data_IF_101481232771
#
_entry.id   IF_101481232771
#
_cell.length_a   1.000
_cell.length_b   1.000
_cell.length_c   1.000
_cell.angle_alpha   90.00
_cell.angle_beta   90.00
_cell.angle_gamma   90.00
#
_symmetry.space_group_name_H-M   'P 1'
#
loop_
_entity.id
_entity.type
_entity.pdbx_description
1 polymer ?
#
# COMPACT_ATOMS: atom_id res chain seq x y z
N UNK A 1 15.16 -14.43 4.69
CA UNK A 1 14.72 -12.73 4.93
C UNK A 1 15.18 -11.69 4.57
N UNK A 2 16.46 -11.23 4.80
CA UNK A 2 17.55 -10.02 5.06
C UNK A 2 17.20 -9.21 3.47
N UNK A 3 17.72 -10.21 2.78
CA UNK A 3 17.88 -9.95 1.55
C UNK A 3 16.56 -9.65 0.56
N UNK A 4 15.83 -10.01 0.52
CA UNK A 4 14.23 -10.26 -0.12
C UNK A 4 13.73 -8.89 0.45
N UNK A 5 13.75 -8.17 1.97
CA UNK A 5 13.60 -7.38 2.86
C UNK A 5 13.75 -6.25 2.23
N UNK A 6 15.46 -6.18 2.44
CA UNK A 6 15.81 -5.31 1.99
C UNK A 6 15.75 -4.51 0.63
N UNK A 7 15.75 -5.88 -0.16
CA UNK A 7 15.33 -5.47 -1.79
C UNK A 7 14.14 -4.72 -2.16
N UNK A 8 13.14 -5.39 -1.22
CA UNK A 8 11.36 -5.15 -1.79
C UNK A 8 11.73 -3.29 -1.03
N UNK A 9 12.17 -3.30 0.32
CA UNK A 9 12.45 -2.22 0.68
C UNK A 9 12.57 -0.98 -0.26
N UNK A 10 14.13 -1.25 -0.85
CA UNK A 10 14.28 -0.01 -1.89
C UNK A 10 13.74 -0.63 -3.03
N UNK A 11 13.41 -1.59 -3.68
CA UNK A 11 12.52 -1.21 -4.56
C UNK A 11 11.11 -0.56 -4.94
N UNK A 12 10.50 -0.57 -3.80
CA UNK A 12 9.13 -0.11 -3.56
C UNK A 12 9.29 1.49 -3.04
N UNK A 13 10.45 1.84 -2.54
CA UNK A 13 10.42 3.67 -2.36
C UNK A 13 10.70 4.20 -3.45
N UNK A 14 11.47 3.76 -4.28
CA UNK A 14 11.74 4.02 -5.82
C UNK A 14 10.36 3.91 -6.50
N UNK A 15 9.86 3.00 -6.47
CA UNK A 15 8.81 2.64 -7.35
C UNK A 15 8.08 3.64 -7.42
N UNK A 16 7.71 4.05 -5.67
CA UNK A 16 6.66 5.02 -5.04
C UNK A 16 6.91 6.38 -5.29
N UNK A 17 8.05 6.49 -5.38
CA UNK A 17 8.93 8.03 -5.48
C UNK A 17 8.30 8.00 -7.23
N UNK A 18 8.56 7.08 -7.94
CA UNK A 18 8.61 7.81 -9.47
C UNK A 18 7.05 7.83 -10.09
N UNK A 19 6.19 7.10 -9.06
CA UNK A 19 4.72 7.17 -9.49
C UNK A 19 4.16 8.28 -8.81
N UNK A 20 4.82 8.92 -7.94
CA UNK A 20 4.00 10.05 -7.12
C UNK A 20 4.31 11.05 -7.76
N UNK A 21 4.83 11.33 -8.77
CA UNK A 21 4.78 12.38 -10.14
C UNK A 21 3.99 12.61 -11.22
N UNK A 22 3.06 11.36 -10.84
CA UNK A 22 2.18 11.36 -11.79
C UNK A 22 1.01 11.85 -11.50
N UNK A 23 0.56 12.58 -12.45
CA UNK A 23 -1.26 12.89 -12.66
C UNK A 23 -2.18 12.12 -11.67
N UNK A 24 -2.20 10.87 -11.89
CA UNK A 24 -3.25 9.76 -10.97
C UNK A 24 -1.49 9.15 -10.10
N UNK A 25 -1.68 9.46 -9.20
CA UNK A 25 -0.79 8.82 -8.01
C UNK A 25 -1.02 7.33 -8.25
N UNK A 26 0.11 6.52 -8.12
CA UNK A 26 -0.10 5.28 -8.01
C UNK A 26 0.71 4.87 -7.13
N UNK A 27 0.28 4.14 -5.85
CA UNK A 27 0.70 3.62 -4.69
C UNK A 27 0.58 2.05 -4.62
N UNK A 28 2.01 1.64 -4.71
CA UNK A 28 2.03 0.26 -4.85
C UNK A 28 2.68 -0.06 -3.16
N UNK A 29 1.58 -1.24 -2.79
CA UNK A 29 1.41 -1.17 -1.04
C UNK A 29 2.24 -2.19 -1.05
N UNK A 30 2.22 -3.00 0.45
CA UNK A 30 3.23 -4.05 1.27
C UNK A 30 2.57 -5.29 0.35
N UNK A 31 1.18 -5.18 -0.32
CA UNK A 31 0.48 -6.55 -0.21
C UNK A 31 1.39 -7.32 -1.33
N UNK A 32 1.56 -6.07 -2.51
CA UNK A 32 2.18 -6.87 -3.87
C UNK A 32 3.30 -7.61 -3.53
N UNK A 33 3.98 -7.20 -2.34
CA UNK A 33 5.23 -7.90 -1.80
C UNK A 33 5.02 -9.20 -0.53
N UNK A 34 3.73 -9.34 -0.37
CA UNK A 34 3.67 -10.40 0.50
C UNK A 34 2.85 -11.77 -0.68
N UNK A 35 2.09 -10.82 -1.84
CA UNK A 35 1.94 -11.96 -2.51
C UNK A 35 3.25 -12.34 -3.54
N UNK A 36 4.19 -11.39 -4.04
CA UNK A 36 5.54 -12.25 -4.38
C UNK A 36 6.18 -13.01 -4.02
N UNK A 37 5.94 -12.43 -2.59
CA UNK A 37 7.45 -13.07 -2.04
C UNK A 37 7.47 -14.22 -1.40
N UNK A 38 6.13 -15.08 -1.31
CA UNK A 38 6.17 -16.42 -1.08
C UNK A 38 6.44 -17.42 -1.81
N UNK A 39 6.14 -17.05 -3.21
CA UNK A 39 7.03 -18.00 -4.36
C UNK A 39 8.38 -17.40 -4.33
N UNK A 40 8.79 -16.92 -4.74
CA UNK A 40 10.34 -16.40 -4.62
C UNK A 40 10.82 -16.65 -3.16
N UNK A 41 10.25 -16.86 -1.89
CA UNK A 41 10.99 -17.28 -0.86
C UNK A 41 11.22 -18.88 -1.23
N UNK A 42 10.16 -19.99 -1.43
CA UNK A 42 10.30 -21.37 -1.65
C UNK A 42 10.83 -21.75 -3.00
N UNK A 43 11.26 -21.12 -3.30
CA UNK A 43 12.06 -20.58 -5.16
C UNK A 43 13.43 -20.44 -4.51
N UNK A 44 14.03 -19.58 -3.75
CA UNK A 44 15.39 -19.29 -3.27
C UNK A 44 15.66 -20.59 -1.76
N UNK A 45 14.67 -21.05 -1.14
CA UNK A 45 14.86 -22.13 -0.19
C UNK A 45 14.77 -23.40 -0.77
N UNK A 46 14.33 -23.57 -2.05
CA UNK A 46 14.80 -24.88 -2.80
C UNK A 46 15.83 -24.94 -3.96
N UNK A 47 16.30 -23.83 -4.12
CA UNK A 47 17.81 -23.53 -5.27
C UNK A 47 19.08 -23.32 -4.40
N UNK A 48 18.96 -22.27 -3.09
CA UNK A 48 19.73 -21.54 -2.68
C UNK A 48 20.68 -23.16 -2.04
N UNK A 49 21.70 -23.20 -2.01
CA UNK A 49 22.30 -24.42 -1.27
C UNK A 49 22.47 -24.17 0.98
N UNK A 50 22.57 -25.14 1.09
CA UNK A 50 22.35 -25.25 2.39
C UNK A 50 23.90 -25.63 3.06
N UNK A 51 25.20 -25.21 2.26
CA UNK A 51 26.10 -25.56 2.65
C UNK A 51 26.06 -24.21 3.66
N UNK A 52 26.76 -24.57 4.93
CA UNK A 52 27.91 -23.58 5.91
C UNK A 52 28.88 -23.55 5.29
N UNK A 53 29.50 -21.60 4.60
CA UNK A 53 30.79 -21.37 4.40
C UNK A 53 31.37 -20.99 5.83
N UNK A 54 32.39 -20.75 5.97
CA UNK A 54 33.23 -20.42 7.34
C UNK A 54 33.70 -19.16 6.61
N UNK A 55 33.65 -18.17 6.76
CA UNK A 55 34.34 -16.86 5.96
C UNK A 55 35.13 -16.50 7.35
N UNK A 56 36.56 -16.51 7.36
CA UNK A 56 37.45 -15.78 8.55
C UNK A 56 37.11 -14.61 8.26
N UNK A 57 36.64 -14.02 9.71
CA UNK A 57 36.52 -12.64 9.78
C UNK A 57 34.97 -12.02 10.13
N UNK A 58 34.16 -12.91 10.30
CA UNK A 58 32.62 -12.61 11.10
C UNK A 58 32.95 -13.65 12.08
N UNK A 59 32.98 -13.11 13.29
CA UNK A 59 33.29 -13.46 15.03
C UNK A 59 33.08 -14.83 15.18
N UNK A 60 33.81 -15.29 16.22
CA UNK A 60 33.68 -16.47 17.13
C UNK A 60 32.76 -17.57 16.39
N UNK A 61 32.62 -18.27 15.30
CA UNK A 61 32.29 -19.74 14.85
C UNK A 61 31.12 -19.36 13.99
N UNK A 62 32.10 -18.47 12.54
CA UNK A 62 31.48 -17.90 11.45
C UNK A 62 30.78 -18.99 10.43
N UNK A 63 30.29 -20.05 10.56
CA UNK A 63 29.27 -20.74 9.72
C UNK A 63 28.46 -20.10 8.90
N UNK A 64 28.25 -19.23 8.16
CA UNK A 64 27.10 -18.58 7.42
C UNK A 64 26.65 -19.92 5.97
N UNK A 65 25.32 -20.21 6.56
CA UNK A 65 24.63 -20.71 5.38
C UNK A 65 23.53 -19.76 4.45
N UNK A 66 23.59 -19.53 3.13
CA UNK A 66 23.03 -19.03 1.97
C UNK A 66 21.41 -19.77 2.62
N UNK A 67 21.34 -20.92 3.02
CA UNK A 67 19.73 -20.99 3.15
C UNK A 67 19.87 -21.75 4.81
N UNK A 68 19.19 -21.16 5.48
CA UNK A 68 19.68 -21.49 6.36
C UNK A 68 18.16 -22.77 7.19
N UNK A 69 17.58 -22.87 6.07
CA UNK A 69 15.80 -23.54 6.26
C UNK A 69 14.59 -23.10 5.07
N UNK A 70 13.66 -24.07 5.37
CA UNK A 70 12.52 -23.98 4.68
C UNK A 70 11.62 -22.33 5.04
N UNK A 71 11.41 -21.42 3.99
CA UNK A 71 10.93 -20.44 4.70
C UNK A 71 9.19 -20.62 4.70
N UNK A 72 9.30 -19.98 6.16
CA UNK A 72 8.14 -19.93 7.08
C UNK A 72 7.42 -18.56 6.87
N UNK A 73 6.38 -18.73 7.76
CA UNK A 73 5.63 -17.38 7.99
C UNK A 73 5.48 -16.18 8.43
N UNK A 74 6.54 -16.65 9.34
CA UNK A 74 7.41 -15.61 9.83
C UNK A 74 8.62 -14.46 9.60
N UNK A 75 9.37 -15.62 8.59
CA UNK A 75 10.08 -14.78 7.66
C UNK A 75 9.24 -13.60 6.45
N UNK A 76 7.96 -14.86 6.32
CA UNK A 76 7.77 -14.08 5.06
C UNK A 76 6.84 -12.59 5.85
N UNK A 77 6.39 -12.31 7.24
CA UNK A 77 5.50 -11.93 8.03
C UNK A 77 6.76 -10.72 7.97
N UNK A 78 8.00 -10.75 8.59
CA UNK A 78 9.40 -10.00 8.23
C UNK A 78 9.56 -9.18 7.19
N UNK A 79 9.84 -9.82 6.04
CA UNK A 79 10.13 -9.47 4.69
C UNK A 79 9.01 -7.89 4.29
N UNK A 80 8.24 -8.66 4.48
CA UNK A 80 6.58 -7.44 4.26
C UNK A 80 6.97 -6.34 5.33
N UNK A 81 6.99 -6.23 6.42
CA UNK A 81 7.37 -5.16 7.67
C UNK A 81 8.68 -4.15 6.68
N UNK A 82 9.76 -5.35 6.43
CA UNK A 82 10.49 -4.34 5.51
C UNK A 82 10.05 -3.25 4.18
N UNK A 83 9.47 -4.25 3.85
CA UNK A 83 8.36 -3.53 2.42
C UNK A 83 7.47 -2.46 2.81
N UNK A 84 7.02 -2.69 4.31
CA UNK A 84 5.73 -1.75 4.76
C UNK A 84 6.72 -0.53 5.12
N UNK A 85 7.97 -0.75 5.37
CA UNK A 85 8.99 0.96 5.57
C UNK A 85 9.48 1.34 4.84
N UNK A 86 9.85 1.16 3.37
CA UNK A 86 9.86 1.13 2.02
C UNK A 86 8.69 2.17 1.17
N UNK A 87 7.38 1.21 1.81
CA UNK A 87 6.01 2.46 1.37
C UNK A 87 5.71 3.22 1.87
N UNK A 88 6.26 3.86 2.95
CA UNK A 88 5.73 4.98 4.19
C UNK A 88 4.07 4.42 4.61
N UNK A 89 4.34 3.11 5.19
CA UNK A 89 2.28 2.51 5.41
C UNK A 89 2.12 2.70 4.51
N UNK A 90 1.71 2.86 3.29
CA UNK A 90 1.30 3.37 2.15
C UNK A 90 0.60 3.94 1.95
N UNK A 91 1.41 5.35 2.15
CA UNK A 91 1.39 6.80 1.72
C UNK A 91 2.41 7.14 0.54
N UNK A 92 3.16 5.93 0.50
CA UNK A 92 3.92 5.67 -0.84
C UNK A 92 5.77 6.65 -0.52
N UNK A 93 5.21 7.64 -1.00
CA UNK A 93 6.88 8.72 -0.90
C UNK A 93 7.43 9.03 0.55
N UNK A 94 8.33 9.34 0.75
CA UNK A 94 8.54 10.32 2.00
C UNK A 94 8.56 11.35 1.82
N UNK A 95 7.33 11.90 2.94
CA UNK A 95 6.63 13.29 2.77
C UNK A 95 8.04 14.81 2.53
N UNK A 96 8.84 14.67 3.34
CA UNK A 96 10.04 15.41 3.09
C UNK A 96 10.69 16.07 1.93
N UNK A 97 10.24 14.49 1.20
CA UNK A 97 11.08 14.70 -0.56
C UNK A 97 9.98 15.95 -0.78
N UNK A 98 8.60 16.34 -0.81
CA UNK A 98 7.75 17.26 -1.26
C UNK A 98 8.52 18.65 -1.22
N UNK A 99 9.31 18.90 0.24
CA UNK A 99 9.82 20.29 0.94
C UNK A 99 11.11 20.30 -0.49
N UNK A 100 12.15 19.51 -0.71
CA UNK A 100 13.07 19.58 -1.43
C UNK A 100 12.71 19.84 -2.71
N UNK A 101 11.90 19.29 -3.66
CA UNK A 101 10.83 19.54 -4.80
C UNK A 101 10.46 20.95 -5.02
N UNK A 102 9.76 21.27 -3.66
CA UNK A 102 9.07 22.59 -3.88
C UNK A 102 10.78 23.72 -4.03
N UNK A 103 11.82 23.28 -2.44
CA UNK A 103 12.43 24.50 -2.89
C UNK A 103 13.39 24.76 -4.20
N UNK A 104 13.49 23.74 -5.14
CA UNK A 104 14.13 23.40 -6.57
C UNK A 104 13.07 23.73 -7.34
N UNK A 105 12.50 23.53 -7.48
CA UNK A 105 10.93 23.31 -8.55
C UNK A 105 10.59 24.94 -8.57
N UNK A 106 9.98 25.12 -7.82
CA UNK A 106 9.11 26.31 -7.56
C UNK A 106 9.71 27.77 -7.01
N UNK A 107 10.94 27.09 -6.25
CA UNK A 107 11.40 28.52 -5.70
C UNK A 107 12.57 28.95 -6.18
N UNK A 108 13.20 28.11 -7.10
CA UNK A 108 14.36 27.99 -8.23
C UNK A 108 15.67 27.67 -7.39
N UNK A 109 16.06 27.18 -6.12
CA UNK A 109 17.28 27.25 -5.01
C UNK A 109 17.57 26.19 -5.35
N UNK A 110 18.57 25.80 -4.95
CA UNK A 110 19.56 24.74 -4.97
C UNK A 110 19.59 24.35 -3.46
N UNK A 111 19.87 23.31 -3.11
CA UNK A 111 19.52 22.74 -1.58
C UNK A 111 21.00 21.67 -2.19
N UNK A 112 21.84 21.85 -1.71
CA UNK A 112 22.55 20.51 -0.93
C UNK A 112 22.14 18.69 -1.21
N UNK A 113 22.75 17.81 -1.43
CA UNK A 113 21.93 16.54 -0.85
C UNK A 113 22.43 16.26 0.59
N UNK A 114 23.56 16.31 1.05
CA UNK A 114 23.64 16.14 2.18
C UNK A 114 22.50 17.01 3.23
N UNK A 115 22.14 17.89 3.10
CA UNK A 115 21.12 19.10 3.55
C UNK A 115 20.04 18.39 3.36
N UNK A 116 19.57 18.02 2.28
CA UNK A 116 18.04 17.35 1.68
C UNK A 116 17.97 15.87 2.20
N UNK A 117 19.06 14.99 2.45
CA UNK A 117 19.00 13.93 2.73
C UNK A 117 19.04 14.26 4.48
N UNK A 118 19.78 14.59 4.86
CA UNK A 118 19.46 15.00 6.91
C UNK A 118 18.16 15.74 6.82
N UNK A 119 17.60 15.94 6.00
CA UNK A 119 16.35 16.65 6.04
C UNK A 119 15.21 15.73 6.11
N UNK A 120 15.89 14.64 4.78
CA UNK A 120 14.52 13.58 4.85
C UNK A 120 14.41 12.83 5.85
N UNK A 121 15.99 12.32 6.01
CA UNK A 121 16.23 11.03 7.59
C UNK A 121 15.61 11.49 8.54
N UNK A 122 15.88 13.02 9.11
CA UNK A 122 15.17 13.43 10.32
C UNK A 122 13.71 13.38 10.39
N UNK A 123 13.02 13.70 9.56
CA UNK A 123 11.39 13.35 9.71
C UNK A 123 10.92 12.03 9.84
N UNK A 124 11.65 10.48 9.19
CA UNK A 124 11.43 9.58 9.35
C UNK A 124 11.93 9.06 10.19
N UNK A 125 12.98 9.15 11.17
CA UNK A 125 12.92 9.13 12.32
C UNK A 125 12.66 9.73 13.54
N UNK A 126 12.27 10.86 13.46
CA UNK A 126 11.20 11.52 13.80
C UNK A 126 9.92 10.47 14.21
N UNK A 127 9.44 10.23 13.30
CA UNK A 127 8.06 9.24 13.03
C UNK A 127 8.10 8.33 13.40
N UNK A 128 9.12 7.29 13.54
CA UNK A 128 9.53 5.90 14.32
C UNK A 128 9.34 6.42 15.72
N UNK A 129 10.32 7.58 16.26
CA UNK A 129 10.63 7.60 17.29
C UNK A 129 9.52 7.80 18.51
N UNK A 130 8.49 8.99 17.46
CA UNK A 130 6.94 8.74 18.36
C UNK A 130 6.05 7.53 18.40
N UNK A 131 6.73 6.84 17.35
CA UNK A 131 5.31 5.80 17.42
C UNK A 131 6.38 4.60 18.46
N UNK A 132 7.99 4.29 18.50
CA UNK A 132 8.17 3.98 19.77
C UNK A 132 7.89 4.38 20.70
N UNK A 133 7.45 5.72 21.08
CA UNK A 133 7.33 6.34 22.56
C UNK A 133 5.74 5.64 23.14
N UNK A 134 4.82 5.97 21.80
CA UNK A 134 3.44 5.99 21.85
C UNK A 134 3.30 3.96 22.16
N UNK A 135 3.86 3.57 21.71
CA UNK A 135 3.66 1.50 21.50
C UNK A 135 3.11 1.26 22.64
N UNK A 136 3.57 1.71 24.11
CA UNK A 136 2.47 0.97 25.09
C UNK A 136 1.27 1.80 25.24
N UNK A 137 0.38 2.92 24.20
CA UNK A 137 -0.36 3.55 24.26
C UNK A 137 -1.71 2.84 23.44
N UNK A 138 -0.88 2.98 22.10
CA UNK A 138 -1.25 2.27 20.15
C UNK A 138 -0.93 1.29 20.20
N UNK A 139 -0.38 -0.24 20.85
CA UNK A 139 -0.08 -1.16 20.03
C UNK A 139 -0.07 -1.87 21.38
N UNK A 140 0.18 -2.62 22.79
CA UNK A 140 -0.18 -2.70 23.31
C UNK A 140 -1.46 -3.21 24.02
N UNK A 141 -2.31 -2.36 24.42
CA UNK A 141 -4.22 -2.55 24.36
C UNK A 141 -4.50 -3.32 23.55
N UNK A 142 -4.98 -4.48 23.74
CA UNK A 142 -5.65 -5.49 22.93
C UNK A 142 -6.63 -5.10 22.47
N UNK A 143 -7.58 -4.17 22.53
CA UNK A 143 -8.95 -2.90 22.25
C UNK A 143 -7.98 -2.00 21.68
N UNK A 144 -7.00 -1.70 21.39
CA UNK A 144 -6.74 -0.75 19.96
C UNK A 144 -6.18 -1.85 18.66
N UNK A 145 -6.93 -2.07 17.90
CA UNK A 145 -6.73 -2.77 16.69
C UNK A 145 -6.31 -1.92 15.49
N UNK A 146 -5.83 -2.49 14.16
CA UNK A 146 -5.75 -1.49 13.09
C UNK A 146 -6.17 -2.15 11.81
N UNK A 147 -7.71 -1.37 11.61
CA UNK A 147 -8.22 -2.77 10.49
C UNK A 147 -7.41 -3.11 8.94
N UNK A 148 -6.03 -1.86 9.16
CA UNK A 148 -5.46 -2.56 7.65
C UNK A 148 -4.77 -3.87 8.04
N UNK A 149 -4.16 -4.01 8.98
CA UNK A 149 -3.40 -4.96 10.10
C UNK A 149 -4.23 -6.39 9.22
N UNK A 150 -5.19 -6.63 9.64
CA UNK A 150 -6.24 -7.60 9.73
C UNK A 150 -6.69 -8.19 8.37
N UNK A 151 -6.17 -7.24 7.38
CA UNK A 151 -6.33 -7.95 6.08
C UNK A 151 -5.10 -8.41 5.74
N UNK A 152 -3.62 -7.64 6.23
CA UNK A 152 -2.66 -8.48 5.67
C UNK A 152 -2.69 -10.11 6.73
N UNK A 153 -3.02 -10.01 7.88
CA UNK A 153 -2.80 -11.66 8.93
C UNK A 153 -3.78 -12.27 8.00
N UNK A 154 -5.43 -12.12 7.56
CA UNK A 154 -5.93 -12.71 6.25
C UNK A 154 -5.42 -13.06 5.42
N UNK A 155 -4.65 -12.10 4.54
CA UNK A 155 -4.03 -12.98 3.09
C UNK A 155 -2.72 -13.89 3.89
N UNK A 156 -1.74 -13.57 4.72
CA UNK A 156 -1.05 -14.41 5.49
C UNK A 156 -1.52 -15.89 6.02
N UNK A 157 -2.42 -16.13 6.23
CA UNK A 157 -3.30 -16.81 6.86
C UNK A 157 -3.49 -17.82 5.46
N UNK A 158 -4.25 -17.31 4.24
CA UNK A 158 -4.24 -17.69 3.35
C UNK A 158 -3.83 -18.06 2.03
N UNK A 159 -2.38 -17.75 2.32
CA UNK A 159 -0.88 -18.25 1.79
C UNK A 159 -0.49 -19.33 2.50
N UNK A 160 -0.27 -19.69 4.03
CA UNK A 160 0.13 -20.18 4.72
C UNK A 160 -0.45 -21.49 5.15
N UNK A 161 -1.69 -21.13 5.52
CA UNK A 161 -2.49 -22.39 6.28
C UNK A 161 -2.64 -23.44 5.63
N UNK A 162 -3.06 -24.70 5.68
CA UNK A 162 -3.47 -25.53 4.82
C UNK A 162 -5.23 -25.88 5.07
N UNK A 163 -5.68 -25.56 3.85
CA UNK A 163 -7.24 -25.92 4.12
C UNK A 163 -7.73 -26.84 4.42
N UNK A 164 -9.36 -27.20 4.91
CA UNK A 164 -9.69 -28.52 5.53
C UNK A 164 -10.08 -28.69 4.14
N UNK A 165 -10.75 -29.93 3.55
CA UNK A 165 -10.71 -30.92 2.70
C UNK A 165 -11.88 -30.69 1.73
N UNK A 166 -13.10 -29.85 2.31
CA UNK A 166 -14.57 -29.69 2.16
C UNK A 166 -14.73 -28.67 1.44
N UNK A 167 -13.77 -27.63 1.24
CA UNK A 167 -14.07 -26.13 0.95
C UNK A 167 -12.93 -25.96 -0.56
N UNK A 168 -13.75 -25.04 -1.27
CA UNK A 168 -12.74 -24.37 -2.18
C UNK A 168 -11.72 -23.64 -1.51
N UNK A 169 -10.29 -23.89 -1.46
CA UNK A 169 -8.97 -23.60 -1.05
C UNK A 169 -8.96 -21.86 -0.95
N UNK A 170 -8.59 -21.17 0.25
CA UNK A 170 -8.76 -19.91 0.22
C UNK A 170 -7.76 -19.34 -0.56
N UNK A 171 -6.41 -20.29 -1.28
CA UNK A 171 -5.66 -19.84 -2.16
C UNK A 171 -6.26 -19.60 -3.59
N UNK A 172 -6.77 -20.95 -4.08
CA UNK A 172 -7.95 -21.01 -5.41
C UNK A 172 -8.80 -19.65 -5.35
N UNK A 173 -9.89 -19.36 -3.93
CA UNK A 173 -10.24 -18.33 -4.51
C UNK A 173 -9.61 -17.24 -4.30
N UNK A 174 -8.56 -16.89 -3.69
CA UNK A 174 -7.41 -15.42 -4.06
C UNK A 174 -7.33 -15.39 -5.32
N UNK A 175 -7.08 -16.23 -6.20
CA UNK A 175 -6.61 -16.95 -7.36
C UNK A 175 -7.63 -16.17 -8.88
N UNK A 176 -8.99 -16.72 -8.03
CA UNK A 176 -9.78 -16.13 -8.86
C UNK A 176 -10.08 -15.13 -9.12
N UNK A 177 -10.89 -14.28 -7.36
CA UNK A 177 -10.58 -12.92 -7.15
C UNK A 177 -9.79 -12.15 -7.91
N UNK A 178 -8.35 -11.97 -7.69
CA UNK A 178 -6.89 -11.83 -8.51
C UNK A 178 -7.63 -11.14 -9.83
N UNK A 179 -7.46 -12.62 -10.53
CA UNK A 179 -8.03 -13.01 -11.89
C UNK A 179 -9.58 -11.78 -12.36
N UNK A 180 -10.51 -12.48 -11.55
CA UNK A 180 -11.98 -11.48 -12.00
C UNK A 180 -11.44 -9.59 -11.55
N UNK A 181 -11.11 -9.36 -10.44
CA UNK A 181 -10.50 -8.08 -10.53
C UNK A 181 -9.41 -7.74 -11.38
N UNK A 182 -8.57 -8.06 -12.16
CA UNK A 182 -7.72 -7.75 -13.16
C UNK A 182 -8.26 -7.08 -14.40
N UNK A 183 -8.67 -8.22 -14.45
CA UNK A 183 -9.86 -8.40 -16.09
C UNK A 183 -11.23 -7.17 -15.67
N UNK A 184 -11.83 -7.03 -14.73
CA UNK A 184 -12.71 -5.62 -14.58
C UNK A 184 -12.11 -4.56 -14.88
N UNK A 185 -10.78 -4.15 -14.15
CA UNK A 185 -9.82 -3.33 -14.18
C UNK A 185 -9.38 -2.85 -15.73
N UNK A 186 -9.90 -3.66 -16.61
CA UNK A 186 -9.45 -3.31 -17.80
C UNK A 186 -11.02 -2.72 -18.73
N UNK A 187 -11.84 -2.86 -18.08
CA UNK A 187 -13.22 -2.54 -18.47
C UNK A 187 -13.48 -1.17 -18.19
N UNK A 188 -13.64 -0.13 -17.05
CA UNK A 188 -13.37 1.35 -16.60
C UNK A 188 -12.20 1.73 -16.93
N UNK A 189 -11.18 1.17 -17.07
CA UNK A 189 -10.13 2.01 -16.95
C UNK A 189 -9.58 1.59 -18.49
N UNK A 190 -9.45 1.45 -19.57
CA UNK A 190 -9.54 1.72 -20.96
C UNK A 190 -10.45 1.14 -21.81
N UNK A 191 -11.63 0.62 -21.95
CA UNK A 191 -12.59 0.20 -22.55
C UNK A 191 -13.97 1.34 -22.79
N UNK A 192 -14.80 1.50 -21.25
CA UNK A 192 -15.56 2.13 -20.99
C UNK A 192 -15.35 3.01 -19.77
N UNK A 193 -14.67 4.23 -19.79
CA UNK A 193 -14.01 5.14 -19.23
C UNK A 193 -15.41 5.98 -18.41
N UNK A 194 -16.46 5.68 -18.61
CA UNK A 194 -17.44 5.98 -18.83
C UNK A 194 -18.16 5.96 -17.21
N UNK A 195 -17.60 4.28 -17.51
CA UNK A 195 -17.71 3.95 -15.77
C UNK A 195 -17.19 3.98 -14.60
N UNK A 196 -16.21 5.08 -14.73
CA UNK A 196 -15.21 5.63 -13.85
C UNK A 196 -16.14 6.91 -13.15
N UNK A 197 -16.89 7.59 -13.78
CA UNK A 197 -17.97 8.57 -13.41
C UNK A 197 -19.48 8.43 -13.79
N UNK A 198 -20.07 7.98 -13.63
CA UNK A 198 -21.30 7.88 -13.72
C UNK A 198 -22.32 9.04 -12.29
N UNK A 199 -22.17 10.33 -13.47
CA UNK A 199 -22.63 11.23 -12.74
C UNK A 199 -24.50 11.14 -13.43
N UNK A 200 -25.36 10.65 -12.74
CA UNK A 200 -26.69 10.82 -13.75
C UNK A 200 -27.46 12.00 -13.18
N UNK A 201 -27.00 12.93 -12.22
CA UNK A 201 -27.44 14.09 -12.35
C UNK A 201 -27.00 14.95 -13.61
N UNK A 202 -25.92 14.86 -14.00
CA UNK A 202 -25.81 15.49 -15.05
C UNK A 202 -26.36 15.07 -16.52
N UNK A 203 -26.87 13.53 -16.52
CA UNK A 203 -27.07 12.95 -17.71
C UNK A 203 -28.71 13.50 -17.78
N UNK A 204 -29.94 13.91 -16.44
CA UNK A 204 -31.04 14.04 -16.40
C UNK A 204 -30.93 15.53 -16.37
N UNK A 205 -29.89 16.89 -16.51
CA UNK A 205 -30.05 18.33 -16.61
C UNK A 205 -28.84 18.07 -17.17
N UNK A 206 -28.38 17.66 -18.54
CA UNK A 206 -27.99 18.07 -19.16
C UNK A 206 -27.58 19.94 -20.32
N UNK A 207 -28.59 20.06 -19.43
CA UNK A 207 -28.62 21.69 -20.13
C UNK A 207 -28.31 22.79 -19.22
N UNK A 208 -28.28 22.55 -17.68
CA UNK A 208 -27.51 23.25 -16.37
C UNK A 208 -26.19 23.20 -16.21
N UNK A 209 -25.83 24.33 -16.02
CA UNK A 209 -24.76 24.76 -15.81
C UNK A 209 -24.42 24.63 -13.99
N UNK A 210 -25.56 24.75 -13.47
CA UNK A 210 -25.61 24.59 -12.05
C UNK A 210 -25.69 23.24 -11.39
N UNK A 211 -26.40 22.33 -12.81
CA UNK A 211 -26.81 20.93 -12.19
C UNK A 211 -25.69 20.24 -12.38
N UNK A 212 -24.45 20.61 -13.80
CA UNK A 212 -23.15 19.79 -14.00
C UNK A 212 -21.92 20.10 -12.62
N UNK A 213 -22.01 21.39 -12.39
CA UNK A 213 -21.17 21.83 -11.30
C UNK A 213 -21.53 21.40 -9.77
N UNK A 214 -22.91 20.82 -9.29
CA UNK A 214 -23.22 19.71 -8.43
C UNK A 214 -23.02 18.62 -8.71
N UNK A 215 -23.21 17.75 -9.85
CA UNK A 215 -23.45 16.48 -10.27
C UNK A 215 -22.28 15.95 -10.71
N UNK A 216 -20.97 16.49 -11.21
CA UNK A 216 -19.82 15.96 -11.98
C UNK A 216 -19.20 15.21 -11.12
N UNK A 217 -19.07 14.57 -11.13
CA UNK A 217 -17.84 13.14 -10.49
C UNK A 217 -16.39 13.85 -10.74
N UNK A 218 -15.76 14.12 -11.87
CA UNK A 218 -14.47 14.67 -12.07
C UNK A 218 -14.12 15.99 -11.80
N UNK A 219 -15.25 17.05 -12.48
CA UNK A 219 -15.19 18.67 -12.05
C UNK A 219 -15.40 19.27 -11.11
N UNK A 220 -16.88 18.65 -10.51
CA UNK A 220 -17.71 18.88 -9.76
C UNK A 220 -17.61 18.25 -8.37
N UNK A 221 -18.64 18.41 -7.38
CA UNK A 221 -18.96 18.41 -6.08
C UNK A 221 -19.24 16.80 -6.09
N UNK A 222 -19.81 16.11 -6.84
CA UNK A 222 -19.73 14.67 -7.57
C UNK A 222 -20.94 14.24 -6.56
N UNK A 223 -22.29 15.41 -6.25
CA UNK A 223 -23.30 14.79 -5.92
C UNK A 223 -24.16 13.82 -6.79
N UNK A 224 -24.42 12.71 -6.41
CA UNK A 224 -24.79 11.71 -6.81
C UNK A 224 -24.33 11.16 -8.02
N UNK A 225 -23.01 11.36 -7.88
CA UNK A 225 -21.80 10.34 -8.73
C UNK A 225 -21.49 9.45 -8.41
N UNK A 226 -21.74 8.15 -9.47
CA UNK A 226 -21.60 6.55 -9.14
C UNK A 226 -20.51 6.23 -9.51
N UNK A 227 -19.77 5.52 -9.35
CA UNK A 227 -18.64 4.54 -10.07
C UNK A 227 -18.68 3.42 -9.55
N UNK A 228 -18.25 2.67 -10.93
CA UNK A 228 -18.12 1.22 -11.10
C UNK A 228 -16.88 0.91 -11.25
N UNK A 229 -15.49 1.89 -11.59
CA UNK A 229 -14.32 1.93 -10.57
C UNK A 229 -14.08 1.56 -9.35
N UNK A 230 -13.25 0.32 -9.23
CA UNK A 230 -12.50 0.26 -7.52
C UNK A 230 -11.82 1.64 -7.35
N UNK A 231 -10.78 1.61 -8.56
CA UNK A 231 -9.36 2.31 -8.74
C UNK A 231 -9.91 4.30 -7.91
N UNK A 232 -11.40 4.21 -8.60
CA UNK A 232 -11.45 5.54 -8.27
C UNK A 232 -12.02 6.00 -7.05
N UNK A 233 -12.83 4.71 -6.32
CA UNK A 233 -13.24 4.36 -4.87
C UNK A 233 -11.97 4.65 -3.61
N UNK A 234 -10.95 3.88 -4.08
CA UNK A 234 -9.96 3.41 -3.22
C UNK A 234 -8.44 4.48 -3.06
N UNK A 235 -8.70 5.31 -4.41
CA UNK A 235 -7.28 5.97 -4.56
C UNK A 235 -6.92 7.21 -3.59
N UNK A 236 -8.21 7.87 -2.92
CA UNK A 236 -8.09 9.17 -1.98
C UNK A 236 -8.25 8.52 -0.73
N UNK A 237 -9.25 7.61 -0.41
CA UNK A 237 -9.86 7.19 0.87
C UNK A 237 -9.04 6.23 1.22
N UNK A 238 -8.48 5.33 0.33
CA UNK A 238 -8.04 3.76 0.64
C UNK A 238 -9.20 3.23 0.55
N UNK A 239 -9.06 1.75 0.56
CA UNK A 239 -10.12 0.68 0.36
C UNK A 239 -11.56 0.66 1.40
N UNK A 240 -13.00 0.76 1.48
CA UNK A 240 -13.80 1.25 2.53
C UNK A 240 -13.71 -0.40 3.15
N UNK A 241 -13.80 -1.19 2.51
CA UNK A 241 -13.80 -2.60 2.78
C UNK A 241 -12.67 -2.91 3.78
N UNK A 242 -11.94 -2.61 4.37
CA UNK A 242 -10.83 -2.63 5.55
C UNK A 242 -11.54 -1.55 6.39
N UNK A 243 -12.06 -0.46 6.47
CA UNK A 243 -12.81 0.77 7.69
C UNK A 243 -13.76 0.53 8.13
N UNK A 244 -14.41 0.50 9.41
CA UNK A 244 -14.88 0.12 10.14
C UNK A 244 -16.20 1.03 9.99
N UNK A 245 -17.62 0.46 9.54
CA UNK A 245 -19.07 1.29 9.11
C UNK A 245 -18.93 2.64 9.61
N UNK A 246 -18.68 2.80 10.83
CA UNK A 246 -19.09 3.57 11.30
C UNK A 246 -18.07 5.28 11.51
N UNK A 247 -16.73 4.65 10.82
CA UNK A 247 -15.77 5.65 10.45
C UNK A 247 -15.84 6.13 9.09
N UNK A 248 -16.50 5.12 8.57
CA UNK A 248 -17.02 5.38 6.95
C UNK A 248 -18.65 6.82 7.10
N UNK A 249 -19.19 6.46 7.97
CA UNK A 249 -20.26 7.22 8.21
C UNK A 249 -19.76 9.12 8.63
N UNK A 250 -19.07 8.41 9.69
CA UNK A 250 -18.19 9.88 10.32
C UNK A 250 -17.63 10.59 9.19
N UNK A 251 -16.50 10.03 8.54
CA UNK A 251 -16.42 10.74 7.43
C UNK A 251 -17.00 10.78 6.54
N UNK A 252 -18.18 10.69 5.81
CA UNK A 252 -19.19 10.79 5.11
C UNK A 252 -20.12 11.97 5.50
N UNK A 253 -20.45 11.85 6.51
CA UNK A 253 -21.30 13.55 7.51
C UNK A 253 -20.31 14.54 7.98
N UNK A 254 -19.02 14.84 7.93
CA UNK A 254 -18.12 15.64 7.92
C UNK A 254 -17.84 16.36 5.99
N UNK A 255 -17.98 15.24 5.41
CA UNK A 255 -17.77 15.78 3.27
C UNK A 255 -19.12 16.44 3.74
N UNK A 256 -20.02 15.94 3.60
CA UNK A 256 -21.70 16.19 3.32
C UNK A 256 -21.81 17.81 4.24
N UNK A 257 -21.48 18.03 5.06
CA UNK A 257 -21.20 18.85 5.70
C UNK A 257 -20.35 20.26 5.22
N UNK A 258 -19.78 19.74 4.97
CA UNK A 258 -18.25 21.21 4.53
C UNK A 258 -18.65 21.46 3.05
N UNK A 259 -18.67 20.09 2.27
CA UNK A 259 -18.91 20.45 0.82
C UNK A 259 -20.20 20.72 0.60
N UNK A 260 -21.25 20.07 1.21
CA UNK A 260 -22.35 20.52 0.34
C UNK A 260 -23.74 20.97 0.97
N UNK A 261 -23.24 21.56 2.28
CA UNK A 261 -24.14 22.68 3.32
C UNK A 261 -23.15 23.63 3.26
#
# INVERSE_FOLDING_TARGET
MWFLGLLSCCLLSFLNQFFAYRTQSLVITQITVQVSTLPIGRFMAAVLPTTNFRLPGFGDGGEFSLNPGPFNMKEHVLISIFANAGAAFGSGSAYAVSIVNIIKAFYGRSISFAAGWLLIITTQVLGYGWAGLLRKYVVEPAHMWWPSTLVQVSLFRALHEKDDEAKISRAKFFVIALSCSFLWYIVPGYLFTTLTSISWVCWVFSKSVTAQQLGSGTDGLGVGALTLDWSAVASFLFSPLISPFFAILNVFVGYALLIWV
#
